data_IF_924406856249
#
_entry.id   IF_924406856249
#
_cell.length_a   1.000
_cell.length_b   1.000
_cell.length_c   1.000
_cell.angle_alpha   90.00
_cell.angle_beta   90.00
_cell.angle_gamma   90.00
#
_symmetry.space_group_name_H-M   'P 1'
#
loop_
_entity.id
_entity.type
_entity.pdbx_description
1 polymer ?
#
# COMPACT_ATOMS: atom_id res chain seq x y z
N UNK A 1 -14.67 5.35 -9.63
CA UNK A 1 -14.85 6.32 -8.57
C UNK A 1 -13.32 5.92 -7.10
N UNK A 2 -12.42 5.83 -7.26
CA UNK A 2 -11.46 6.04 -6.57
C UNK A 2 -9.92 6.35 -7.09
N UNK A 3 -9.84 6.26 -8.28
CA UNK A 3 -7.77 6.93 -9.24
C UNK A 3 -8.34 8.52 -8.66
N UNK A 4 -9.06 9.16 -8.20
CA UNK A 4 -9.01 10.49 -8.18
C UNK A 4 -8.13 11.06 -6.87
N UNK A 5 -9.08 10.26 -5.91
CA UNK A 5 -8.79 10.37 -4.77
C UNK A 5 -7.33 9.82 -3.76
N UNK A 6 -6.73 8.64 -4.86
CA UNK A 6 -5.55 8.61 -4.52
C UNK A 6 -4.33 9.02 -5.41
N UNK A 7 -5.00 9.83 -6.43
CA UNK A 7 -3.81 10.99 -7.20
C UNK A 7 -3.72 12.18 -6.32
N UNK A 8 -5.20 12.52 -5.95
CA UNK A 8 -4.81 14.30 -5.23
C UNK A 8 -3.71 13.47 -3.48
N UNK A 9 -4.39 12.41 -3.18
CA UNK A 9 -3.69 12.14 -2.17
C UNK A 9 -2.14 11.54 -2.34
N UNK A 10 -1.52 11.54 -2.95
CA UNK A 10 -0.04 10.88 -3.85
C UNK A 10 0.67 12.52 -3.54
N UNK A 11 -0.22 13.22 -5.08
CA UNK A 11 0.22 15.30 -4.98
C UNK A 11 0.70 15.85 -4.01
N UNK A 12 -0.54 16.09 -2.58
CA UNK A 12 -0.37 16.03 -1.61
C UNK A 12 0.66 16.22 -0.33
N UNK A 13 0.65 14.31 -0.79
CA UNK A 13 1.56 13.46 0.69
C UNK A 13 2.91 13.18 0.40
N UNK A 14 3.42 13.29 -0.95
CA UNK A 14 4.31 12.22 -1.56
C UNK A 14 5.20 13.22 -2.14
N UNK A 15 6.11 12.95 -1.58
CA UNK A 15 7.53 14.16 -2.29
C UNK A 15 7.55 14.06 -4.36
N UNK A 16 7.81 15.27 -4.49
CA UNK A 16 7.69 14.62 -6.55
C UNK A 16 8.61 13.80 -6.66
N UNK A 17 9.46 13.68 -6.18
CA UNK A 17 10.35 12.24 -6.60
C UNK A 17 10.20 10.93 -6.66
N UNK A 18 8.77 10.75 -6.09
CA UNK A 18 8.24 9.73 -5.34
C UNK A 18 7.24 9.36 -6.07
N UNK A 19 6.22 10.63 -6.38
CA UNK A 19 4.82 10.54 -6.75
C UNK A 19 4.79 9.46 -7.66
N UNK A 20 5.57 9.08 -9.04
CA UNK A 20 5.57 7.97 -9.70
C UNK A 20 5.34 6.56 -9.20
N UNK A 21 5.93 6.73 -7.96
CA UNK A 21 6.16 5.44 -7.63
C UNK A 21 4.55 5.11 -6.39
N UNK A 22 3.78 6.51 -6.06
CA UNK A 22 2.50 6.32 -5.41
C UNK A 22 1.52 6.27 -6.53
N UNK A 23 1.67 6.84 -7.83
CA UNK A 23 1.14 7.01 -8.61
C UNK A 23 0.51 5.54 -10.02
N UNK A 24 1.87 5.15 -9.88
CA UNK A 24 2.10 4.42 -11.30
C UNK A 24 2.66 2.78 -11.04
N UNK A 25 2.35 2.08 -11.90
CA UNK A 25 2.63 0.50 -11.44
C UNK A 25 3.80 -0.18 -12.27
N UNK A 26 4.79 -0.56 -11.61
CA UNK A 26 6.41 -1.16 -12.09
C UNK A 26 6.96 -0.52 -13.40
N UNK A 27 7.98 -0.42 -12.46
CA UNK A 27 9.57 -1.32 -12.98
C UNK A 27 10.01 -0.90 -11.41
N UNK A 28 11.14 -1.82 -10.85
CA UNK A 28 12.31 -2.21 -10.18
C UNK A 28 12.81 -0.56 -10.72
N UNK A 29 12.73 0.81 -9.94
CA UNK A 29 13.36 2.02 -10.75
C UNK A 29 14.24 1.56 -9.44
N UNK A 30 16.03 2.03 -9.51
CA UNK A 30 17.14 2.15 -8.89
C UNK A 30 16.51 3.36 -7.80
N UNK A 31 15.73 4.35 -7.78
CA UNK A 31 15.34 5.54 -7.11
C UNK A 31 14.04 4.88 -5.84
N UNK A 32 13.69 3.60 -5.96
CA UNK A 32 13.68 2.43 -5.17
C UNK A 32 13.98 2.82 -3.91
N UNK A 33 15.08 2.64 -3.58
CA UNK A 33 15.84 3.12 -2.52
C UNK A 33 15.35 4.72 -1.63
N UNK A 34 15.94 5.58 -2.35
CA UNK A 34 15.16 6.89 -2.10
C UNK A 34 13.84 7.22 -1.33
N UNK A 35 12.51 6.60 -1.98
CA UNK A 35 11.21 6.22 -1.67
C UNK A 35 10.57 5.30 -0.81
N UNK A 36 11.38 4.43 -0.99
CA UNK A 36 11.57 3.48 0.81
C UNK A 36 11.03 4.08 1.32
N UNK A 37 11.44 5.34 2.26
CA UNK A 37 11.64 6.03 3.59
C UNK A 37 9.82 6.64 3.74
N UNK A 38 9.57 6.81 2.41
CA UNK A 38 8.23 7.69 1.84
C UNK A 38 7.16 6.73 1.78
N UNK A 39 7.63 5.05 1.77
CA UNK A 39 6.58 4.15 1.32
C UNK A 39 5.08 4.00 2.64
N UNK A 40 5.30 4.47 3.75
CA UNK A 40 4.43 4.80 4.63
C UNK A 40 3.33 6.00 4.14
N UNK A 41 3.64 7.03 3.64
CA UNK A 41 2.59 8.35 3.40
C UNK A 41 2.04 7.63 1.91
N UNK A 42 2.77 6.85 0.79
CA UNK A 42 1.80 6.05 -0.04
C UNK A 42 0.85 5.04 0.60
N UNK A 43 1.06 4.36 1.43
CA UNK A 43 0.43 3.07 2.12
C UNK A 43 -0.54 4.14 2.79
N UNK A 44 -0.79 5.46 3.28
CA UNK A 44 -1.87 5.62 3.97
C UNK A 44 -2.38 6.54 2.84
N UNK A 45 -1.99 6.50 1.43
CA UNK A 45 -3.32 7.05 0.52
C UNK A 45 -3.97 6.14 0.10
N UNK A 46 -3.32 4.24 0.07
CA UNK A 46 -4.16 3.51 -0.78
C UNK A 46 -4.81 2.99 0.56
N UNK A 47 -4.72 3.08 1.82
CA UNK A 47 -5.64 3.02 2.94
C UNK A 47 -6.77 4.08 3.11
N UNK A 48 -6.73 5.10 1.83
CA UNK A 48 -8.10 5.70 1.78
C UNK A 48 -8.54 6.63 2.83
N UNK A 49 -7.76 6.87 3.77
CA UNK A 49 -8.15 7.09 5.13
C UNK A 49 -9.10 6.39 6.21
N UNK A 50 -9.23 5.09 6.03
CA UNK A 50 -9.90 3.96 6.26
C UNK A 50 -9.56 2.87 7.73
N UNK A 51 -9.80 2.56 7.77
CA UNK A 51 -8.63 1.37 8.95
C UNK A 51 -9.59 0.02 8.68
N UNK A 52 -8.42 -1.15 7.93
CA UNK A 52 -8.67 -2.06 7.49
C UNK A 52 -8.28 -3.30 7.67
N UNK A 53 -7.86 -2.66 9.31
CA UNK A 53 -7.34 -3.75 10.24
C UNK A 53 -8.14 -4.89 10.71
N UNK A 54 -9.37 -4.60 10.98
CA UNK A 54 -10.11 -6.16 11.05
C UNK A 54 -10.69 -6.91 9.51
N UNK A 55 -10.41 -6.22 8.79
CA UNK A 55 -10.83 -7.15 7.41
C UNK A 55 -9.09 -8.07 7.10
N UNK A 56 -8.03 -7.41 7.28
CA UNK A 56 -6.84 -8.13 7.36
C UNK A 56 -6.60 -9.39 8.15
N UNK A 57 -6.87 -8.73 9.64
CA UNK A 57 -6.78 -9.98 10.64
C UNK A 57 -7.95 -11.15 10.45
N UNK A 58 -8.69 -10.88 9.61
CA UNK A 58 -10.21 -12.03 9.30
C UNK A 58 -8.83 -12.57 7.92
N UNK A 59 -8.64 -12.42 7.44
CA UNK A 59 -7.66 -12.91 6.30
C UNK A 59 -6.96 -13.26 6.70
N UNK A 60 -6.18 -13.32 7.85
CA UNK A 60 -4.97 -13.79 8.48
C UNK A 60 -3.72 -13.49 8.67
N UNK A 61 -3.54 -11.93 8.39
CA UNK A 61 -2.50 -11.60 8.40
C UNK A 61 -2.02 -11.23 9.82
N UNK A 62 -0.77 -11.35 9.99
CA UNK A 62 -0.43 -11.44 11.45
C UNK A 62 -0.16 -10.19 12.38
N UNK A 63 -0.39 -9.97 13.42
CA UNK A 63 -0.03 -8.98 14.66
C UNK A 63 0.45 -8.13 13.96
N UNK A 64 2.11 -8.36 13.44
CA UNK A 64 3.22 -7.33 13.21
C UNK A 64 2.29 -6.74 12.24
N UNK A 65 1.38 -7.32 11.08
CA UNK A 65 1.56 -6.39 9.62
C UNK A 65 0.23 -6.03 9.69
N UNK A 66 -0.85 -5.72 10.84
CA UNK A 66 -1.72 -4.71 10.79
C UNK A 66 -1.84 -3.44 10.41
N UNK A 67 -0.48 -3.32 11.21
CA UNK A 67 -0.05 -1.21 10.77
C UNK A 67 -0.46 -1.14 9.58
N UNK A 68 -0.09 -2.19 8.53
CA UNK A 68 -0.13 -1.56 7.05
C UNK A 68 -1.37 -1.20 7.11
N UNK A 69 -2.47 -2.04 7.34
CA UNK A 69 -3.43 -1.76 6.47
C UNK A 69 -4.55 -0.79 7.32
N UNK A 70 -4.06 0.04 8.27
CA UNK A 70 -4.11 0.86 8.64
C UNK A 70 -3.74 2.42 8.06
N UNK A 71 -2.23 1.92 7.39
CA UNK A 71 -1.92 3.05 6.56
C UNK A 71 -0.52 3.02 7.22
N UNK A 72 -0.41 2.81 8.18
CA UNK A 72 1.01 2.94 9.08
C UNK A 72 1.66 2.68 8.81
N UNK A 73 2.93 2.89 8.97
CA UNK A 73 4.36 2.48 9.04
C UNK A 73 4.67 0.67 9.56
N UNK A 74 5.78 0.50 9.34
CA UNK A 74 6.62 -0.74 10.11
C UNK A 74 7.63 -0.07 10.60
N UNK A 75 7.84 -1.06 11.87
CA UNK A 75 9.42 -0.25 12.43
C UNK A 75 10.82 -1.08 11.82
N UNK A 76 10.59 -1.94 10.90
CA UNK A 76 11.75 -2.18 10.61
C UNK A 76 11.64 -2.93 8.81
N UNK A 77 12.53 -2.30 7.99
CA UNK A 77 12.40 -2.87 6.73
C UNK A 77 12.45 -4.77 6.77
N UNK A 78 13.00 -5.13 7.59
CA UNK A 78 12.49 -6.78 7.38
C UNK A 78 11.14 -6.85 7.82
N UNK A 79 10.62 -6.46 8.25
CA UNK A 79 9.39 -6.32 9.29
C UNK A 79 8.41 -6.09 7.75
N UNK A 80 8.55 -4.84 7.01
CA UNK A 80 7.92 -4.72 5.82
C UNK A 80 8.29 -5.54 4.78
N UNK A 81 9.27 -6.35 4.68
CA UNK A 81 9.11 -7.16 3.49
C UNK A 81 8.66 -8.67 3.89
N UNK A 82 8.26 -8.96 4.48
CA UNK A 82 7.93 -9.85 5.04
C UNK A 82 6.12 -9.51 5.24
N UNK A 83 6.08 -8.56 5.79
CA UNK A 83 4.45 -8.11 5.25
C UNK A 83 3.84 -8.49 3.96
N UNK A 84 4.81 -7.50 2.86
CA UNK A 84 4.69 -7.18 1.93
C UNK A 84 4.50 -8.83 0.65
N UNK A 85 5.22 -9.79 1.68
CA UNK A 85 5.38 -10.93 1.07
C UNK A 85 4.11 -11.40 0.18
N UNK A 86 4.38 -12.19 -1.29
CA UNK A 86 2.98 -12.54 -1.88
C UNK A 86 2.07 -12.95 -1.49
N UNK A 87 2.22 -13.99 -0.18
CA UNK A 87 1.02 -14.63 0.79
C UNK A 87 0.58 -13.63 1.27
N UNK A 88 0.90 -12.33 1.50
CA UNK A 88 0.15 -10.88 2.70
C UNK A 88 -0.38 -10.05 1.63
N UNK A 89 0.32 -9.76 0.70
CA UNK A 89 0.12 -8.95 -0.23
C UNK A 89 -1.89 -9.01 -0.65
N UNK A 90 -1.77 -9.99 -1.16
CA UNK A 90 -3.35 -10.53 -1.59
C UNK A 90 -4.86 -9.75 -0.76
N UNK A 91 -4.09 -10.28 0.74
CA UNK A 91 -4.88 -9.74 2.04
C UNK A 91 -4.98 -8.45 2.07
N UNK A 92 -4.02 -7.68 1.98
CA UNK A 92 -3.61 -6.21 2.16
C UNK A 92 -4.76 -5.79 1.13
N UNK A 93 -4.12 -5.56 -0.86
CA UNK A 93 -5.36 -5.26 -1.19
C UNK A 93 -6.48 -5.93 -1.42
N UNK A 94 -6.85 -6.92 -1.12
CA UNK A 94 -8.31 -7.09 -1.02
C UNK A 94 -8.99 -6.39 -0.19
N UNK A 95 -8.72 -6.16 1.22
CA UNK A 95 -8.93 -5.25 2.22
C UNK A 95 -9.41 -4.01 1.62
N UNK A 96 -7.92 -2.92 1.17
CA UNK A 96 -7.93 -1.65 0.70
C UNK A 96 -9.13 -1.86 -0.70
N UNK A 97 -9.89 -2.83 -1.04
CA UNK A 97 -10.65 -2.86 -2.10
C UNK A 97 -11.90 -3.34 -1.95
N UNK A 98 -12.02 -4.02 -0.35
CA UNK A 98 -13.75 -4.14 -0.11
C UNK A 98 -14.22 -3.01 -0.59
N UNK A 99 -15.26 -3.48 -0.89
CA UNK A 99 -16.70 -2.35 -1.21
C UNK A 99 -16.59 -1.68 -2.29
N UNK A 100 -15.52 -1.18 -3.27
CA UNK A 100 -14.94 -0.50 -4.65
C UNK A 100 -15.58 -1.35 -5.67
N UNK A 101 -15.52 -2.31 -5.84
CA UNK A 101 -16.23 -3.23 -7.21
C UNK A 101 -14.76 -3.29 -7.99
N UNK A 102 -13.94 -3.21 -7.54
CA UNK A 102 -12.58 -3.00 -8.13
C UNK A 102 -12.28 -4.87 -8.25
N UNK A 103 -11.68 -5.53 -9.43
CA UNK A 103 -11.14 -6.73 -10.07
C UNK A 103 -9.99 -6.69 -9.75
N UNK A 104 -9.13 -7.78 -9.46
CA UNK A 104 -8.11 -9.23 -8.95
C UNK A 104 -7.02 -8.48 -9.87
N UNK A 105 -7.39 -7.31 -11.12
CA UNK A 105 -6.11 -7.26 -12.42
C UNK A 105 -5.41 -5.96 -11.87
N UNK A 106 -6.28 -5.11 -11.01
CA UNK A 106 -5.71 -4.21 -10.31
C UNK A 106 -4.58 -4.39 -9.31
N UNK A 107 -5.19 -5.66 -8.42
CA UNK A 107 -4.18 -5.85 -7.45
C UNK A 107 -2.75 -6.11 -8.05
N UNK A 108 -2.06 -6.17 -8.62
CA UNK A 108 -0.74 -6.82 -8.72
C UNK A 108 0.17 -5.86 -9.23
N UNK A 109 -0.40 -4.40 -9.02
CA UNK A 109 0.23 -3.20 -9.28
C UNK A 109 0.86 -2.25 -8.50
N UNK A 110 0.07 -2.54 -7.33
CA UNK A 110 -0.67 -1.52 -6.57
C UNK A 110 0.93 -1.53 -5.50
N UNK A 111 1.43 -2.61 -4.83
CA UNK A 111 2.81 -3.03 -4.02
C UNK A 111 4.25 -3.26 -4.29
N UNK A 112 4.51 -2.98 -5.64
CA UNK A 112 5.84 -3.01 -5.87
C UNK A 112 6.84 -2.24 -5.27
N UNK A 113 6.49 -1.15 -4.45
CA UNK A 113 7.55 -0.59 -3.50
C UNK A 113 8.77 -1.61 -3.07
#
# INVERSE_FOLDING_TARGET
YNLIFLADCCENSVPRDCLQQCLHEQTVDPQITSCISESHKMLACFADGRDHRICCEKGGLSHSCLPICGGHALSTDVTIATCMSYANRDIIVSCFLENKGLTFILTDKIFLC
#
